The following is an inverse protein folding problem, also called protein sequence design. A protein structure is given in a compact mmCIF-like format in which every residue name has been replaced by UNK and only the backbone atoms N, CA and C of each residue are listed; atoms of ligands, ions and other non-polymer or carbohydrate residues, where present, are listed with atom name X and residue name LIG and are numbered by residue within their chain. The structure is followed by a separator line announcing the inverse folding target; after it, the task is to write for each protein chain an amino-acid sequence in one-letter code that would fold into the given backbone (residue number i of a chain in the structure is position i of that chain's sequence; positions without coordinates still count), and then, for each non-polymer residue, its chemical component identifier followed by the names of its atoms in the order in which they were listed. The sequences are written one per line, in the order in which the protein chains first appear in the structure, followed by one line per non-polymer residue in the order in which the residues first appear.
data_IF_017038157183
#
_entry.id   IF_017038157183
#
_cell.length_a   1.000
_cell.length_b   1.000
_cell.length_c   1.000
_cell.angle_alpha   90.00
_cell.angle_beta   90.00
_cell.angle_gamma   90.00
#
_symmetry.space_group_name_H-M   'P 1'
#
loop_
_entity.id
_entity.type
_entity.pdbx_description
1 polymer ?
#
# COMPACT_ATOMS: atom_id res chain seq x y z
N UNK A 1 28.98 24.46 -41.03
CA UNK A 1 28.29 23.28 -40.36
C UNK A 1 28.15 23.37 -38.55
N UNK A 2 29.53 23.94 -37.92
CA UNK A 2 29.02 24.10 -36.63
C UNK A 2 28.33 25.62 -36.14
N UNK A 3 27.43 26.44 -36.91
CA UNK A 3 27.06 27.35 -36.33
C UNK A 3 25.26 26.68 -36.76
N UNK A 4 24.91 25.74 -38.01
CA UNK A 4 23.96 25.20 -38.17
C UNK A 4 23.52 23.89 -36.62
N UNK A 5 24.80 23.55 -36.38
CA UNK A 5 24.73 22.71 -35.46
C UNK A 5 24.24 23.34 -33.99
N UNK A 6 24.84 24.57 -33.27
CA UNK A 6 24.62 25.12 -32.21
C UNK A 6 23.28 25.96 -32.31
N UNK A 7 22.58 26.28 -33.38
CA UNK A 7 21.20 26.98 -33.36
C UNK A 7 19.69 25.86 -33.55
N UNK A 8 20.44 24.58 -33.90
CA UNK A 8 19.60 23.81 -33.57
C UNK A 8 19.64 22.82 -32.06
N UNK A 9 21.29 22.49 -31.62
CA UNK A 9 20.80 22.35 -30.29
C UNK A 9 20.40 23.43 -29.16
N UNK A 10 20.17 24.49 -29.67
CA UNK A 10 19.94 25.92 -28.83
C UNK A 10 18.46 25.78 -28.80
N UNK A 11 17.89 25.64 -30.19
CA UNK A 11 16.50 25.70 -30.15
C UNK A 11 15.79 24.43 -29.22
N UNK A 12 16.31 23.58 -30.06
CA UNK A 12 15.79 22.09 -29.23
C UNK A 12 15.87 21.89 -27.75
N UNK A 13 17.02 23.10 -26.99
CA UNK A 13 17.27 22.97 -25.23
C UNK A 13 16.04 24.66 -24.96
N UNK A 14 16.05 24.98 -25.86
CA UNK A 14 14.47 26.24 -25.66
C UNK A 14 13.21 25.74 -25.85
N UNK A 15 13.44 24.26 -26.32
CA UNK A 15 11.58 23.83 -26.77
C UNK A 15 11.71 23.04 -25.27
N UNK A 16 12.72 22.03 -25.19
CA UNK A 16 12.92 21.18 -23.46
C UNK A 16 12.91 21.93 -23.04
N UNK A 17 13.21 23.24 -22.68
CA UNK A 17 12.94 24.21 -21.17
C UNK A 17 11.29 24.94 -21.34
N UNK A 18 11.31 25.01 -22.74
CA UNK A 18 9.59 25.74 -22.31
C UNK A 18 8.51 24.63 -22.09
N UNK A 19 8.58 23.44 -22.49
CA UNK A 19 8.16 21.83 -22.54
C UNK A 19 7.78 21.62 -20.93
N UNK A 20 9.48 21.60 -19.94
CA UNK A 20 9.76 22.01 -18.66
C UNK A 20 8.80 23.08 -17.52
N UNK A 21 8.50 23.83 -18.23
CA UNK A 21 7.64 24.70 -17.61
C UNK A 21 6.35 24.52 -17.72
N UNK A 22 5.68 23.55 -18.85
CA UNK A 22 4.44 23.48 -18.88
C UNK A 22 4.39 21.98 -17.99
N UNK A 23 5.17 21.18 -17.18
CA UNK A 23 5.25 20.44 -16.54
C UNK A 23 4.61 20.33 -15.11
N UNK A 24 4.62 21.89 -14.86
CA UNK A 24 4.27 21.89 -12.92
C UNK A 24 2.63 22.24 -12.97
N UNK A 25 2.36 21.11 -12.29
CA UNK A 25 0.91 21.29 -11.77
C UNK A 25 0.83 21.83 -10.11
N UNK A 26 -0.23 22.41 -9.83
CA UNK A 26 -0.36 22.63 -8.08
C UNK A 26 -0.56 21.40 -7.51
N UNK A 27 0.31 20.98 -6.38
CA UNK A 27 -0.27 20.37 -5.48
C UNK A 27 -1.46 20.40 -4.70
N UNK A 28 -2.69 19.32 -5.07
CA UNK A 28 -4.32 20.08 -4.50
C UNK A 28 -4.64 20.06 -2.88
N UNK A 29 -3.43 19.51 -2.18
CA UNK A 29 -3.19 19.32 -0.95
C UNK A 29 -2.74 20.41 -0.24
N UNK A 30 -1.29 20.99 -0.63
CA UNK A 30 -0.43 22.03 -0.09
C UNK A 30 -0.65 23.44 -0.96
N UNK A 31 -1.13 23.46 -2.26
CA UNK A 31 -1.09 24.25 -2.92
C UNK A 31 0.56 24.47 -3.86
N UNK A 32 1.52 24.08 -3.57
CA UNK A 32 2.77 24.14 -4.11
C UNK A 32 2.64 24.01 -5.18
N UNK A 33 3.53 24.41 -6.22
CA UNK A 33 4.01 23.91 -7.69
C UNK A 33 4.95 22.85 -7.51
N UNK A 34 4.40 21.54 -8.12
CA UNK A 34 5.37 20.61 -8.65
C UNK A 34 5.44 19.81 -9.68
N UNK A 35 6.36 18.97 -9.96
CA UNK A 35 6.58 18.76 -11.43
C UNK A 35 5.74 17.96 -11.46
N UNK A 36 4.37 17.78 -12.50
CA UNK A 36 3.70 16.72 -12.60
C UNK A 36 3.41 16.85 -13.87
N UNK A 37 3.48 16.10 -14.96
CA UNK A 37 3.08 16.15 -16.36
C UNK A 37 1.65 14.83 -16.32
N UNK A 38 1.46 13.72 -15.71
CA UNK A 38 0.34 12.64 -15.82
C UNK A 38 -0.63 13.51 -15.44
N UNK A 39 -1.69 13.51 -16.11
CA UNK A 39 -3.30 13.85 -16.16
C UNK A 39 -4.00 12.84 -15.19
N UNK A 40 -5.31 13.43 -14.68
CA UNK A 40 -6.06 12.58 -13.57
C UNK A 40 -6.43 11.24 -13.89
N UNK A 41 -6.69 11.86 -15.58
CA UNK A 41 -7.68 10.07 -16.28
C UNK A 41 -6.57 9.30 -16.25
N UNK A 42 -4.86 9.66 -16.64
CA UNK A 42 -4.25 8.97 -16.77
C UNK A 42 -4.13 7.75 -14.87
N UNK A 43 -4.26 8.68 -14.19
CA UNK A 43 -4.37 8.37 -12.45
C UNK A 43 -5.97 6.94 -12.57
N UNK A 44 -6.56 7.56 -12.48
CA UNK A 44 -8.16 6.54 -12.76
C UNK A 44 -7.96 5.42 -13.72
N UNK A 45 -7.31 5.47 -14.38
CA UNK A 45 -7.12 4.49 -15.54
C UNK A 45 -5.50 3.76 -15.10
N UNK A 46 -4.96 3.93 -14.38
CA UNK A 46 -4.42 3.22 -13.70
C UNK A 46 -4.61 2.64 -12.01
N UNK A 47 -5.13 3.70 -11.75
CA UNK A 47 -5.70 2.65 -10.69
C UNK A 47 -6.55 1.52 -11.03
N UNK A 48 -7.67 1.86 -12.08
CA UNK A 48 -8.27 0.57 -12.31
C UNK A 48 -8.06 -0.38 -12.75
N UNK A 49 -6.81 -0.40 -13.53
CA UNK A 49 -6.33 -1.33 -14.05
C UNK A 49 -5.64 -2.25 -13.10
N UNK A 50 -4.58 -1.84 -12.49
CA UNK A 50 -3.64 -2.15 -11.13
C UNK A 50 -4.83 -3.25 -9.67
N UNK A 51 -5.53 -2.32 -10.01
CA UNK A 51 -6.33 -2.72 -8.24
C UNK A 51 -6.91 -4.13 -8.40
N UNK A 52 -7.63 -4.64 -9.46
CA UNK A 52 -7.55 -6.16 -8.74
C UNK A 52 -6.31 -6.96 -8.76
N UNK A 53 -4.85 -6.87 -9.67
CA UNK A 53 -4.18 -6.81 -9.69
C UNK A 53 -3.59 -7.17 -8.36
N UNK A 54 -3.15 -6.39 -7.73
CA UNK A 54 -2.84 -5.92 -6.35
C UNK A 54 -3.74 -6.37 -5.33
N UNK A 55 -4.50 -6.52 -5.24
CA UNK A 55 -5.92 -7.44 -4.62
C UNK A 55 -5.94 -8.57 -4.57
N UNK A 56 -5.25 -9.16 -5.47
CA UNK A 56 -5.13 -10.71 -6.16
C UNK A 56 -3.46 -11.16 -4.94
N UNK A 57 -2.36 -10.26 -5.22
CA UNK A 57 -1.05 -9.95 -5.04
C UNK A 57 -1.11 -9.99 -3.10
N UNK A 58 -2.24 -9.27 -3.20
CA UNK A 58 -2.77 -9.47 -1.06
C UNK A 58 -2.92 -10.26 -1.04
N UNK A 59 -3.51 -11.37 -1.20
CA UNK A 59 -4.36 -12.53 -0.94
C UNK A 59 -5.76 -12.52 -1.38
N UNK A 60 -6.43 -11.73 -2.15
CA UNK A 60 -8.02 -11.07 -2.63
C UNK A 60 -8.55 -10.86 -1.67
N UNK A 61 -9.60 -10.56 -1.76
CA UNK A 61 -10.62 -9.55 -0.91
C UNK A 61 -10.86 -10.71 1.00
N UNK A 62 -10.70 -10.16 1.92
CA UNK A 62 -11.59 -10.59 2.77
C UNK A 62 -12.84 -10.90 2.71
N UNK A 63 -13.32 -12.46 2.52
CA UNK A 63 -14.70 -12.76 1.94
C UNK A 63 -15.11 -13.54 3.39
N UNK A 64 -14.64 -13.71 4.24
CA UNK A 64 -15.24 -14.79 5.76
C UNK A 64 -16.03 -13.51 6.59
N UNK A 65 -15.66 -12.23 6.47
CA UNK A 65 -16.78 -11.35 7.21
C UNK A 65 -16.66 -10.12 6.34
N UNK A 66 -18.06 -9.55 5.75
CA UNK A 66 -18.26 -8.76 4.55
C UNK A 66 -18.54 -7.73 5.04
N UNK A 67 -18.98 -7.83 6.32
CA UNK A 67 -19.23 -6.50 6.74
C UNK A 67 -18.23 -5.70 7.56
N UNK A 68 -16.94 -6.39 7.67
CA UNK A 68 -16.01 -5.74 8.37
C UNK A 68 -15.60 -4.34 6.81
N UNK A 69 -15.40 -5.33 5.96
CA UNK A 69 -15.44 -4.13 4.80
C UNK A 69 -16.20 -3.44 4.58
N UNK A 70 -17.69 -3.35 4.94
CA UNK A 70 -18.46 -2.23 5.03
C UNK A 70 -18.39 -1.19 5.58
N UNK A 71 -17.43 -1.71 6.79
CA UNK A 71 -17.07 -0.97 8.36
C UNK A 71 -15.97 0.29 7.69
N UNK A 72 -14.67 -0.41 7.33
CA UNK A 72 -13.71 -0.04 7.01
C UNK A 72 -14.32 1.36 5.91
N UNK A 73 -14.66 0.72 5.05
CA UNK A 73 -15.09 1.61 3.66
C UNK A 73 -16.40 2.44 4.49
N UNK A 74 -17.13 2.43 5.51
CA UNK A 74 -17.82 3.53 5.80
C UNK A 74 -16.83 4.54 7.11
N UNK A 75 -16.09 4.33 7.10
CA UNK A 75 -14.93 4.92 8.20
C UNK A 75 -14.41 5.59 6.76
N UNK A 76 -13.64 5.26 5.70
CA UNK A 76 -13.14 6.18 5.15
C UNK A 76 -13.71 6.98 4.19
N UNK A 77 -15.06 6.97 3.95
CA UNK A 77 -16.45 7.46 3.44
C UNK A 77 -16.85 9.06 4.01
N UNK A 78 -16.25 8.84 5.57
CA UNK A 78 -16.34 9.68 6.56
C UNK A 78 -15.14 11.03 6.24
N UNK A 79 -13.66 10.50 5.90
CA UNK A 79 -12.79 11.12 5.36
C UNK A 79 -12.91 12.13 4.18
N UNK A 80 -13.97 11.72 3.16
CA UNK A 80 -13.58 11.87 1.26
C UNK A 80 -14.17 13.18 2.11
N UNK A 81 -15.28 13.81 2.19
CA UNK A 81 -15.92 15.41 2.32
C UNK A 81 -14.91 16.21 2.19
N UNK A 82 -13.74 15.98 3.11
CA UNK A 82 -12.83 16.87 3.74
C UNK A 82 -11.63 16.58 2.65
N UNK A 83 -11.53 15.57 1.64
CA UNK A 83 -10.61 15.15 1.24
C UNK A 83 -10.63 16.52 0.16
N UNK A 84 -8.86 16.73 -0.16
CA UNK A 84 -8.66 17.61 -1.44
C UNK A 84 -9.16 17.69 -3.00
N UNK A 85 -9.68 16.31 -2.91
CA UNK A 85 -9.84 15.26 -4.29
C UNK A 85 -11.15 14.79 -4.16
N UNK A 86 -12.23 14.75 -3.25
CA UNK A 86 -13.22 14.67 -2.89
C UNK A 86 -14.14 13.76 -3.93
N UNK A 87 -14.11 14.25 -5.25
CA UNK A 87 -14.51 13.91 -6.29
C UNK A 87 -14.26 13.07 -7.26
N UNK A 88 -12.75 12.62 -6.67
CA UNK A 88 -12.48 10.82 -7.15
C UNK A 88 -12.95 9.67 -6.76
N UNK A 89 -13.05 8.83 -7.29
CA UNK A 89 -14.22 7.53 -7.29
C UNK A 89 -13.51 6.42 -6.15
N UNK A 90 -13.45 7.37 -4.89
CA UNK A 90 -13.07 6.55 -3.74
C UNK A 90 -13.22 5.21 -3.64
N UNK A 91 -12.73 3.79 -3.02
CA UNK A 91 -13.24 2.95 -2.81
C UNK A 91 -11.93 2.05 -1.83
N UNK A 92 -12.32 1.83 -0.62
CA UNK A 92 -11.56 0.80 0.44
C UNK A 92 -12.34 -0.46 0.12
N UNK A 93 -11.12 -1.11 0.27
CA UNK A 93 -11.47 -3.15 1.00
C UNK A 93 -10.56 -3.63 1.86
N UNK A 94 -10.93 -4.30 2.77
CA UNK A 94 -9.77 -5.34 3.50
C UNK A 94 -9.33 -6.46 2.71
N UNK A 95 -8.42 -6.53 2.75
CA UNK A 95 -7.81 -7.30 1.56
C UNK A 95 -6.89 -9.05 3.30
N UNK A 96 -7.25 -10.19 2.14
CA UNK A 96 -7.01 -11.61 3.16
C UNK A 96 -5.47 -11.45 3.28
N UNK A 97 -4.89 -10.90 3.91
CA UNK A 97 -3.50 -11.14 4.31
C UNK A 97 -2.50 -10.81 5.30
N UNK A 98 -2.45 -11.81 6.50
CA UNK A 98 -1.94 -11.83 7.77
C UNK A 98 -0.70 -10.29 7.82
N UNK A 99 0.14 -10.22 7.00
CA UNK A 99 0.93 -9.19 6.80
C UNK A 99 0.43 -7.81 7.10
N UNK A 100 0.88 -6.76 8.15
CA UNK A 100 0.37 -5.85 8.17
C UNK A 100 0.79 -4.87 6.86
N UNK A 101 -0.35 -3.70 6.50
CA UNK A 101 0.01 -3.04 5.54
C UNK A 101 -1.12 -2.46 5.04
N UNK A 102 -1.04 -1.02 4.47
CA UNK A 102 -2.11 -0.33 3.76
C UNK A 102 -1.38 0.21 2.59
N UNK A 103 -2.46 0.61 1.53
CA UNK A 103 -2.41 1.18 -0.21
C UNK A 103 -3.24 1.53 -0.64
N UNK A 104 -2.38 2.98 -1.28
CA UNK A 104 -3.40 3.52 -1.96
C UNK A 104 -2.64 3.89 -3.26
N UNK A 105 -3.74 3.54 -4.81
CA UNK A 105 -3.24 3.09 -5.60
C UNK A 105 -3.48 4.94 -6.48
N UNK A 106 -3.24 5.35 -7.59
CA UNK A 106 -3.87 6.24 -8.11
C UNK A 106 -5.27 6.24 -8.32
N UNK A 107 -5.70 7.41 -8.33
CA UNK A 107 -7.63 7.68 -8.31
C UNK A 107 -8.31 7.03 -7.50
N UNK A 108 -7.53 6.92 -6.40
CA UNK A 108 -8.44 6.71 -4.92
C UNK A 108 -8.38 5.48 -4.53
N UNK A 109 -7.69 4.50 -5.33
CA UNK A 109 -8.24 2.75 -4.89
C UNK A 109 -7.05 2.35 -3.72
N UNK A 110 -8.25 2.08 -2.62
CA UNK A 110 -7.30 2.12 -1.06
C UNK A 110 -7.45 0.26 -0.96
N UNK A 111 -6.52 -0.14 0.02
CA UNK A 111 -6.41 -1.44 0.71
C UNK A 111 -5.99 -1.52 1.91
N UNK A 112 -6.84 -1.75 2.76
CA UNK A 112 -5.78 -2.34 4.28
C UNK A 112 -6.20 -4.08 4.17
N UNK A 113 -4.94 -4.74 4.75
CA UNK A 113 -4.59 -5.46 5.11
C UNK A 113 -5.20 -5.91 6.75
N UNK A 114 -6.32 -7.39 6.75
CA UNK A 114 -6.67 -7.99 7.74
C UNK A 114 -5.92 -7.77 8.86
N UNK A 115 -3.89 -8.22 8.87
CA UNK A 115 -3.17 -8.19 9.50
C UNK A 115 -2.85 -7.13 10.22
N UNK A 116 -3.13 -5.37 9.22
CA UNK A 116 -2.92 -4.41 10.33
C UNK A 116 -4.15 -3.90 11.10
N UNK A 117 -5.33 -4.49 10.55
CA UNK A 117 -6.53 -4.01 11.62
C UNK A 117 -6.69 -4.65 12.75
N UNK A 118 -5.58 -5.41 13.00
CA UNK A 118 -5.67 -6.31 14.33
C UNK A 118 -4.69 -5.44 15.35
N UNK A 119 -3.61 -4.88 14.50
CA UNK A 119 -2.53 -4.03 15.45
C UNK A 119 -2.92 -2.48 15.86
N UNK A 120 -4.23 -2.12 15.27
CA UNK A 120 -4.91 -0.66 15.76
C UNK A 120 -5.93 -0.94 16.95
N UNK A 121 -5.73 0.08 18.12
CA UNK A 121 -6.38 0.61 19.01
C UNK A 121 -8.11 0.60 19.13
N UNK A 122 -8.69 1.42 18.35
CA UNK A 122 -9.33 2.23 17.98
C UNK A 122 -9.70 2.49 16.74
N UNK A 123 -10.69 3.11 16.28
CA UNK A 123 -11.48 3.37 14.82
C UNK A 123 -10.99 5.01 14.76
N UNK A 124 -10.67 5.53 15.00
CA UNK A 124 -9.42 6.57 15.41
C UNK A 124 -8.48 6.55 14.67
N UNK A 125 -7.75 5.68 14.68
CA UNK A 125 -6.35 4.61 14.29
C UNK A 125 -6.33 4.39 12.89
N UNK A 126 -7.47 3.78 12.93
CA UNK A 126 -8.30 3.28 11.05
C UNK A 126 -8.57 4.48 10.74
N UNK A 127 -8.97 5.24 11.12
CA UNK A 127 -8.84 6.85 10.39
C UNK A 127 -7.60 7.40 10.06
N UNK A 128 -6.73 7.52 11.03
CA UNK A 128 -5.79 7.88 10.45
C UNK A 128 -5.23 7.15 9.38
N UNK A 129 -4.78 6.07 9.62
CA UNK A 129 -4.26 5.11 8.40
C UNK A 129 -5.08 5.54 7.05
N UNK A 130 -6.25 5.24 7.34
CA UNK A 130 -7.32 5.60 5.35
C UNK A 130 -7.10 7.33 5.26
N UNK A 131 -6.64 8.24 6.39
CA UNK A 131 -6.76 9.67 5.91
C UNK A 131 -5.39 9.69 5.56
N UNK A 132 -3.75 9.06 5.93
CA UNK A 132 -2.97 9.22 5.44
C UNK A 132 -2.53 8.68 4.10
N UNK A 133 -3.61 7.82 4.11
CA UNK A 133 -4.06 6.69 2.59
C UNK A 133 -4.72 7.51 1.52
N UNK A 134 -5.25 8.63 1.69
CA UNK A 134 -6.34 9.37 1.25
C UNK A 134 -5.26 10.65 0.55
N UNK A 135 -4.68 11.01 1.76
CA UNK A 135 -3.58 12.07 1.21
C UNK A 135 -2.60 11.90 0.53
N UNK A 136 -2.35 10.78 0.29
CA UNK A 136 -1.42 10.05 -0.66
C UNK A 136 -1.91 10.33 -2.60
N UNK A 137 -3.05 9.83 -2.41
CA UNK A 137 -3.93 10.14 -3.71
C UNK A 137 -4.30 11.51 -3.51
N UNK A 138 -4.88 11.69 -3.05
CA UNK A 138 -4.74 13.77 -3.04
C UNK A 138 -3.81 14.12 -3.76
N UNK A 139 -2.26 13.89 -3.04
CA UNK A 139 -1.42 14.65 -3.34
C UNK A 139 -0.37 14.08 -4.82
N UNK A 140 -1.18 13.03 -5.06
CA UNK A 140 -0.38 12.48 -6.32
C UNK A 140 0.88 12.01 -6.17
N UNK A 141 1.17 11.54 -4.97
CA UNK A 141 2.41 10.91 -4.68
C UNK A 141 2.65 9.58 -5.37
N UNK A 142 1.89 8.74 -5.85
CA UNK A 142 2.31 7.81 -6.75
C UNK A 142 2.98 8.24 -8.41
N UNK A 143 1.70 9.27 -8.70
CA UNK A 143 1.81 9.80 -10.18
C UNK A 143 3.12 10.60 -9.81
N UNK A 144 3.79 11.01 -9.16
CA UNK A 144 5.00 12.03 -9.02
C UNK A 144 5.96 11.38 -8.93
N UNK A 145 6.15 10.05 -8.06
CA UNK A 145 7.01 8.74 -8.16
C UNK A 145 7.47 8.14 -9.62
N UNK A 146 5.88 7.88 -10.39
CA UNK A 146 6.38 7.37 -11.67
C UNK A 146 7.02 8.58 -12.30
N UNK A 147 6.49 9.62 -12.45
CA UNK A 147 7.33 10.62 -13.72
C UNK A 147 8.87 11.33 -12.51
N UNK A 148 8.99 10.87 -11.56
CA UNK A 148 10.81 11.28 -11.65
C UNK A 148 11.25 9.56 -11.82
N UNK A 149 10.69 8.32 -11.74
CA UNK A 149 11.19 7.32 -12.31
C UNK A 149 11.06 6.97 -13.76
N UNK A 150 10.18 7.50 -14.27
CA UNK A 150 10.41 7.88 -15.59
C UNK A 150 11.48 8.85 -16.27
N UNK A 151 11.78 10.25 -15.33
CA UNK A 151 13.00 10.58 -15.80
C UNK A 151 15.07 10.01 -16.08
N UNK A 152 14.41 9.35 -14.77
CA UNK A 152 15.79 8.86 -14.16
C UNK A 152 15.99 7.94 -15.55
N UNK A 153 14.64 7.14 -15.76
CA UNK A 153 15.12 5.86 -16.96
C UNK A 153 15.81 6.70 -17.86
N UNK A 154 14.80 7.82 -18.10
CA UNK A 154 14.83 8.64 -19.71
C UNK A 154 17.03 8.72 -19.72
N UNK A 155 17.22 9.22 -18.34
CA UNK A 155 18.62 9.80 -18.04
C UNK A 155 19.60 8.72 -18.15
N UNK A 156 18.94 7.57 -17.50
CA UNK A 156 20.03 6.25 -17.57
C UNK A 156 20.32 5.79 -19.35
N UNK A 157 19.08 5.87 -20.17
CA UNK A 157 19.10 5.44 -21.81
C UNK A 157 19.73 6.41 -22.32
N UNK A 158 19.62 7.71 -21.97
CA UNK A 158 20.17 8.97 -22.50
C UNK A 158 22.00 8.19 -22.12
N UNK A 159 22.76 8.51 -21.22
CA UNK A 159 23.86 7.87 -20.74
C UNK A 159 24.17 6.80 -21.41
N UNK A 160 23.38 5.95 -21.47
CA UNK A 160 23.55 4.49 -22.47
C UNK A 160 24.07 4.93 -24.45
N UNK A 161 23.28 5.60 -24.49
CA UNK A 161 23.54 6.20 -25.89
C UNK A 161 24.43 6.82 -25.87
N UNK A 162 24.88 8.04 -24.99
CA UNK A 162 26.00 8.38 -25.31
C UNK A 162 27.07 8.02 -24.63
N UNK A 163 27.43 6.75 -23.91
CA UNK A 163 28.64 6.00 -23.39
C UNK A 163 28.25 4.84 -24.35
N UNK A 164 27.71 4.11 -25.56
CA UNK A 164 27.44 3.20 -26.23
C UNK A 164 29.27 3.55 -27.26
N UNK A 165 29.86 4.69 -27.92
CA UNK A 165 30.38 4.93 -28.60
C UNK A 165 31.97 4.29 -27.64
N UNK A 166 32.22 3.99 -26.01
CA UNK A 166 33.16 3.90 -25.39
C UNK A 166 33.05 2.60 -24.90
N UNK A 167 34.24 1.81 -24.91
CA UNK A 167 34.33 0.57 -24.18
C UNK A 167 34.06 0.30 -22.70
N UNK A 168 33.24 0.61 -22.09
CA UNK A 168 32.51 0.56 -21.08
C UNK A 168 31.40 -0.55 -20.47
N UNK A 169 31.75 -1.69 -20.28
CA UNK A 169 30.58 -2.53 -19.59
C UNK A 169 28.62 -2.17 -20.07
N UNK A 170 28.02 -2.61 -20.57
CA UNK A 170 26.54 -2.79 -20.94
C UNK A 170 25.78 -3.23 -19.67
N UNK A 171 26.54 -3.99 -18.60
CA UNK A 171 25.94 -5.11 -18.28
C UNK A 171 25.27 -4.06 -16.81
N UNK A 172 25.80 -3.47 -16.36
CA UNK A 172 25.35 -2.53 -15.18
C UNK A 172 23.72 -1.71 -15.45
N UNK A 173 24.08 -1.06 -17.12
CA UNK A 173 23.00 -0.61 -17.01
C UNK A 173 21.72 -1.09 -17.58
N UNK A 174 21.79 -1.85 -17.80
CA UNK A 174 20.40 -3.28 -18.24
C UNK A 174 19.90 -3.42 -16.86
N UNK A 175 20.89 -3.91 -15.77
CA UNK A 175 20.60 -4.28 -14.44
C UNK A 175 19.53 -3.08 -14.26
N UNK A 176 19.99 -1.80 -14.18
CA UNK A 176 19.17 -0.43 -13.89
C UNK A 176 17.94 -0.04 -14.38
N UNK A 177 17.59 -0.35 -15.26
CA UNK A 177 16.62 -0.16 -16.01
C UNK A 177 15.62 -1.06 -15.36
N UNK A 178 15.99 -2.61 -15.49
CA UNK A 178 14.65 -3.66 -14.75
C UNK A 178 14.29 -3.39 -13.47
N UNK A 179 15.04 -2.33 -12.46
CA UNK A 179 14.43 -2.40 -11.19
C UNK A 179 13.56 -1.05 -11.54
N UNK A 180 13.67 -0.27 -12.22
CA UNK A 180 12.38 0.98 -12.00
C UNK A 180 11.33 0.42 -12.47
N UNK A 181 11.22 -0.73 -13.43
CA UNK A 181 9.68 -1.05 -13.58
C UNK A 181 8.80 -2.14 -12.78
N UNK A 182 9.59 -2.18 -11.16
CA UNK A 182 8.72 -3.01 -10.37
C UNK A 182 7.70 -2.11 -10.10
N UNK A 183 6.51 -1.83 -9.99
CA UNK A 183 5.27 -1.18 -9.61
C UNK A 183 5.09 -2.36 -8.52
N UNK A 184 5.77 -1.97 -7.25
CA UNK A 184 5.29 -2.40 -5.67
C UNK A 184 6.31 -2.22 -5.08
N UNK A 185 5.61 -1.20 -4.49
CA UNK A 185 6.55 -0.11 -2.63
C UNK A 185 7.29 0.48 -3.68
N UNK A 186 6.79 1.91 -4.13
CA UNK A 186 7.14 3.09 -4.11
C UNK A 186 7.82 3.30 -2.43
N UNK A 187 8.79 3.51 -1.72
CA UNK A 187 9.33 4.28 -1.15
C UNK A 187 9.00 5.70 -0.99
N UNK A 188 7.81 6.01 -0.40
CA UNK A 188 7.82 7.29 -0.33
C UNK A 188 8.53 8.23 0.25
N UNK A 189 9.22 9.44 0.04
CA UNK A 189 10.20 10.48 0.79
C UNK A 189 9.82 10.62 1.83
N UNK A 190 10.72 11.51 2.70
CA UNK A 190 9.98 11.69 4.01
C UNK A 190 9.59 12.74 3.82
N UNK A 191 9.22 13.70 3.08
CA UNK A 191 8.95 14.87 3.09
C UNK A 191 7.36 14.55 2.92
N UNK A 192 6.95 13.72 2.15
CA UNK A 192 5.54 13.24 1.51
C UNK A 192 5.15 12.49 2.31
N UNK A 193 5.89 11.48 3.89
CA UNK A 193 5.11 10.89 4.82
C UNK A 193 4.65 11.90 5.54
N UNK A 194 5.53 13.40 5.75
CA UNK A 194 4.97 13.99 6.70
C UNK A 194 3.97 14.69 6.30
N UNK A 195 4.13 14.92 5.27
CA UNK A 195 2.79 15.87 4.60
C UNK A 195 1.86 14.90 4.60
N UNK A 196 1.65 14.09 4.44
CA UNK A 196 0.47 12.83 4.81
C UNK A 196 0.18 12.17 5.80
N UNK A 197 0.86 12.62 6.76
CA UNK A 197 0.43 12.79 8.32
C UNK A 197 -0.34 13.74 8.77
N UNK A 198 0.42 15.09 8.52
CA UNK A 198 -0.11 16.31 8.69
C UNK A 198 -1.41 16.73 8.23
N UNK A 199 -1.66 16.22 6.92
CA UNK A 199 -3.07 16.30 6.08
C UNK A 199 -4.11 15.90 6.41
N UNK A 200 -3.66 14.23 6.60
CA UNK A 200 -4.28 13.10 7.49
C UNK A 200 -5.18 13.38 8.57
N UNK A 201 -4.18 14.28 9.77
CA UNK A 201 -4.94 14.89 10.81
C UNK A 201 -5.54 15.60 10.75
N UNK A 202 -5.95 16.71 9.99
CA UNK A 202 -6.37 17.62 9.41
C UNK A 202 -8.19 16.81 9.08
N UNK A 203 -7.65 15.73 7.58
CA UNK A 203 -9.26 15.02 7.52
C UNK A 203 -9.58 14.64 8.46
N UNK A 204 -9.46 13.63 9.51
CA UNK A 204 -9.56 13.14 10.43
C UNK A 204 -10.53 14.14 11.90
N UNK A 205 -10.02 15.42 11.80
CA UNK A 205 -10.66 16.30 12.45
C UNK A 205 -12.00 16.72 12.26
N UNK A 206 -11.88 17.06 11.17
CA UNK A 206 -12.54 17.30 10.09
C UNK A 206 -14.07 16.68 10.21
N UNK A 207 -13.58 15.25 10.20
CA UNK A 207 -14.23 14.19 10.38
C UNK A 207 -14.93 13.89 11.43
N UNK A 208 -14.43 14.59 12.86
CA UNK A 208 -14.61 14.21 14.14
C UNK A 208 -14.19 13.44 15.13
N UNK A 209 -13.13 13.08 14.19
CA UNK A 209 -12.00 12.18 15.00
C UNK A 209 -11.03 12.78 15.77
N UNK A 210 -10.51 12.53 16.54
CA UNK A 210 -9.50 13.03 17.89
C UNK A 210 -8.32 13.07 16.80
N UNK A 211 -7.42 14.02 15.93
CA UNK A 211 -6.09 13.65 15.42
C UNK A 211 -4.74 13.20 16.53
N UNK A 212 -4.99 13.38 17.42
CA UNK A 212 -3.72 12.38 18.23
C UNK A 212 -3.87 11.04 18.32
N UNK A 213 -5.26 10.51 17.35
CA UNK A 213 -4.68 8.90 17.67
C UNK A 213 -3.98 8.58 16.35
N UNK A 214 -3.39 9.48 15.28
CA UNK A 214 -2.14 9.50 14.29
C UNK A 214 -0.85 9.14 15.13
N UNK A 215 -0.76 10.15 16.49
CA UNK A 215 0.63 10.23 17.53
C UNK A 215 0.45 8.64 17.56
N UNK A 216 -0.58 8.39 18.51
CA UNK A 216 -0.09 6.74 19.44
C UNK A 216 -0.25 5.82 18.18
N UNK A 217 -0.41 6.04 16.77
CA UNK A 217 -0.22 5.24 15.35
C UNK A 217 1.08 4.62 15.55
N UNK A 218 1.67 6.22 15.51
CA UNK A 218 3.22 6.66 14.66
C UNK A 218 4.49 5.84 16.25
N UNK A 219 3.53 5.95 17.32
CA UNK A 219 4.35 5.09 18.80
C UNK A 219 4.52 4.34 18.74
N UNK A 220 3.14 3.09 18.18
CA UNK A 220 2.91 2.36 18.44
C UNK A 220 4.32 1.02 17.14
N UNK A 221 3.98 2.35 16.05
CA UNK A 221 5.30 1.72 14.88
C UNK A 221 6.35 1.91 15.32
N UNK A 222 6.59 2.83 15.26
CA UNK A 222 8.02 3.25 16.41
C UNK A 222 8.45 1.84 17.09
N UNK A 223 7.47 1.52 17.62
CA UNK A 223 7.88 0.52 19.12
C UNK A 223 7.82 -0.55 18.65
N UNK A 224 7.62 -0.67 17.82
CA UNK A 224 7.19 -2.45 16.61
C UNK A 224 8.41 -2.52 16.08
N UNK A 225 8.69 -1.14 15.28
CA UNK A 225 9.96 -1.62 14.37
C UNK A 225 11.35 -1.77 14.89
N UNK A 226 11.58 -1.57 16.17
CA UNK A 226 12.74 -1.65 17.27
C UNK A 226 12.32 -3.29 18.01
N UNK A 227 11.01 -3.64 17.68
CA UNK A 227 10.77 -5.17 18.60
C UNK A 227 11.20 -6.49 17.79
N UNK A 228 11.36 -7.46 18.17
CA UNK A 228 11.27 -8.69 17.23
C UNK A 228 10.50 -9.05 16.24
N UNK A 229 9.00 -8.57 16.34
CA UNK A 229 8.09 -7.98 15.44
C UNK A 229 8.58 -7.31 14.29
N UNK A 230 9.44 -6.34 13.97
CA UNK A 230 9.74 -5.74 12.79
C UNK A 230 9.95 -6.23 11.60
N UNK A 231 10.38 -7.69 11.46
CA UNK A 231 10.34 -8.27 10.21
C UNK A 231 8.37 -8.86 9.85
N UNK A 232 7.63 -8.83 10.62
CA UNK A 232 5.88 -9.09 10.29
C UNK A 232 5.98 -7.27 9.33
N UNK A 233 6.09 -6.53 10.32
CA UNK A 233 6.10 -5.06 9.58
C UNK A 233 6.50 -4.59 8.55
N UNK A 234 7.68 -5.35 7.83
CA UNK A 234 8.61 -5.03 6.85
C UNK A 234 8.40 -4.57 5.46
N UNK A 235 7.18 -4.82 5.17
CA UNK A 235 6.23 -4.17 4.17
C UNK A 235 5.88 -2.71 4.09
N UNK A 236 5.11 -2.88 5.45
CA UNK A 236 4.40 -1.38 5.95
C UNK A 236 5.70 -0.49 5.81
N UNK A 237 7.22 -0.93 6.67
CA UNK A 237 7.78 0.16 6.75
C UNK A 237 9.11 0.23 5.67
N UNK A 238 8.58 -0.64 4.62
CA UNK A 238 9.12 -0.63 3.44
C UNK A 238 8.79 1.02 2.67
N UNK A 239 7.66 0.85 2.83
CA UNK A 239 6.69 1.85 2.00
C UNK A 239 6.14 3.10 2.77
N UNK A 240 6.25 3.08 4.06
CA UNK A 240 6.05 3.73 4.98
C UNK A 240 6.52 4.21 6.39
N UNK A 241 8.02 4.31 6.80
CA UNK A 241 8.48 4.41 7.33
C UNK A 241 8.30 5.23 8.76
N UNK A 242 8.56 4.26 9.62
CA UNK A 242 8.55 4.81 10.89
C UNK A 242 9.43 5.54 11.66
N UNK A 243 9.24 7.13 12.26
CA UNK A 243 10.54 7.55 12.72
C UNK A 243 9.68 8.52 13.96
N UNK A 244 11.02 8.56 14.86
CA UNK A 244 10.93 9.39 16.26
C UNK A 244 10.40 10.94 15.42
N UNK A 245 10.92 11.40 14.65
CA UNK A 245 11.07 12.84 13.95
C UNK A 245 9.26 12.84 13.52
N UNK A 246 8.82 11.47 12.88
CA UNK A 246 7.19 11.36 12.22
C UNK A 246 6.43 11.50 13.81
N UNK A 247 6.92 10.87 14.78
CA UNK A 247 5.79 10.94 15.83
C UNK A 247 5.94 12.54 16.71
N UNK A 248 7.22 13.06 16.50
CA UNK A 248 7.14 14.67 16.99
C UNK A 248 6.57 15.86 16.14
N UNK A 249 6.53 15.39 14.73
CA UNK A 249 6.25 16.08 13.93
C UNK A 249 4.57 16.20 14.09
N UNK A 250 3.85 15.22 14.38
CA UNK A 250 2.45 14.51 14.30
C UNK A 250 1.69 15.22 15.70
N UNK A 251 3.13 15.28 16.82
CA UNK A 251 2.56 15.97 18.24
C UNK A 251 2.43 17.50 17.70
N UNK A 252 3.47 18.12 16.78
CA UNK A 252 3.35 19.89 16.74
C UNK A 252 2.17 19.79 15.79
N UNK A 253 1.70 19.40 14.69
CA UNK A 253 0.78 19.31 14.21
C UNK A 253 -0.55 18.62 14.70
N UNK A 254 -0.86 18.26 15.63
CA UNK A 254 -1.89 18.30 16.61
C UNK A 254 -1.65 18.78 17.43
N UNK A 255 -1.16 19.58 18.03
CA UNK A 255 -1.09 20.98 18.70
C UNK A 255 -1.72 22.09 18.68
N UNK A 256 -1.65 22.31 16.92
CA UNK A 256 -2.66 23.52 16.13
C UNK A 256 -3.86 22.95 15.96
N UNK A 257 -4.44 21.94 15.99
CA UNK A 257 -6.01 21.71 15.98
C UNK A 257 -6.40 21.95 17.38
N UNK A 258 -7.78 22.09 17.28
CA UNK A 258 -8.50 21.92 18.10
C UNK A 258 -8.49 20.10 19.18
N UNK A 259 -8.59 20.52 20.75
CA UNK A 259 -8.44 19.18 21.37
C UNK A 259 -9.86 18.31 20.88
N UNK A 260 -9.55 17.43 21.36
CA UNK A 260 -10.55 15.75 21.12
C UNK A 260 -11.26 15.75 20.09
N UNK A 261 -11.65 14.71 20.24
CA UNK A 261 -12.98 13.47 19.06
C UNK A 261 -13.13 12.68 19.57
N UNK A 262 -12.92 11.67 18.64
CA UNK A 262 -14.37 10.59 18.46
C UNK A 262 -13.34 9.41 18.64
N UNK A 263 -12.83 8.32 19.34
CA UNK A 263 -11.97 7.46 19.32
C UNK A 263 -12.67 6.13 18.59
N UNK A 264 -14.03 6.16 19.15
CA UNK A 264 -15.02 4.88 18.98
C UNK A 264 -13.95 3.76 19.32
N UNK A 265 -13.14 3.53 20.46
CA UNK A 265 -12.86 2.17 20.74
C UNK A 265 -13.84 0.96 21.08
N UNK A 266 -14.47 1.06 21.84
CA UNK A 266 -15.53 0.31 21.69
C UNK A 266 -16.67 -0.55 20.39
N UNK A 267 -16.86 0.54 19.56
CA UNK A 267 -17.02 0.17 18.36
C UNK A 267 -16.20 -0.59 17.56
N UNK A 268 -15.03 0.08 17.29
CA UNK A 268 -13.77 -0.79 16.45
C UNK A 268 -13.78 -2.25 17.31
N UNK A 269 -13.61 -2.06 18.26
CA UNK A 269 -13.42 -3.56 18.72
C UNK A 269 -14.83 -4.68 18.94
N UNK A 270 -16.02 -4.28 18.33
CA UNK A 270 -17.11 -5.14 18.18
C UNK A 270 -16.74 -5.25 16.79
N UNK A 271 -16.51 -4.32 15.55
CA UNK A 271 -16.72 -4.22 14.68
C UNK A 271 -15.21 -5.32 13.90
N UNK A 272 -14.08 -5.24 14.46
CA UNK A 272 -13.04 -6.38 14.50
C UNK A 272 -13.01 -7.82 15.18
N UNK A 273 -14.22 -7.75 16.34
CA UNK A 273 -14.06 -9.16 17.25
C UNK A 273 -14.13 -10.56 16.63
N UNK A 274 -14.77 -10.54 15.23
CA UNK A 274 -15.01 -12.10 14.29
C UNK A 274 -13.52 -12.12 13.56
N UNK A 275 -12.98 -10.97 13.20
CA UNK A 275 -11.25 -11.23 12.71
C UNK A 275 -10.48 -11.85 13.59
N UNK A 276 -10.48 -11.02 15.06
CA UNK A 276 -9.62 -11.42 16.36
C UNK A 276 -9.81 -12.92 16.85
N UNK A 277 -11.06 -13.53 16.46
CA UNK A 277 -11.69 -14.51 16.98
C UNK A 277 -10.91 -15.49 16.19
N UNK A 278 -10.73 -15.22 14.92
CA UNK A 278 -10.54 -16.31 13.43
C UNK A 278 -8.64 -16.48 13.76
N UNK A 279 -8.09 -14.97 14.22
CA UNK A 279 -7.10 -14.98 14.16
C UNK A 279 -5.80 -16.35 14.25
N UNK A 280 -5.62 -17.15 15.20
CA UNK A 280 -5.65 -18.24 15.63
C UNK A 280 -5.63 -19.62 14.34
N UNK A 281 -6.76 -19.71 13.39
CA UNK A 281 -6.51 -20.03 12.27
C UNK A 281 -5.91 -19.61 11.62
N UNK A 282 -5.86 -17.77 11.07
CA UNK A 282 -4.59 -17.41 9.90
C UNK A 282 -2.91 -17.74 10.35
N UNK A 283 -2.63 -17.62 11.81
CA UNK A 283 -1.50 -17.82 12.29
C UNK A 283 -1.19 -19.90 12.09
N UNK A 284 -2.38 -20.87 11.55
CA UNK A 284 -1.63 -21.79 11.30
C UNK A 284 -1.79 -21.60 9.67
N UNK A 285 -2.28 -20.77 9.09
CA UNK A 285 -2.64 -21.03 7.81
C UNK A 285 -1.18 -20.36 7.43
N UNK A 286 -0.18 -19.41 7.90
CA UNK A 286 1.16 -18.81 7.83
C UNK A 286 2.02 -19.42 7.99
N UNK A 287 2.12 -20.53 9.09
CA UNK A 287 2.60 -21.58 9.53
C UNK A 287 2.79 -23.34 8.33
N UNK A 288 1.55 -23.35 8.13
CA UNK A 288 0.96 -24.10 6.33
C UNK A 288 2.52 -23.42 5.44
N UNK A 289 1.76 -21.97 5.17
CA UNK A 289 2.85 -21.58 3.73
C UNK A 289 4.43 -21.71 4.24
N UNK A 290 4.65 -21.18 5.38
CA UNK A 290 6.41 -21.21 5.96
C UNK A 290 6.56 -22.75 5.64
N UNK A 291 6.16 -23.94 6.06
CA UNK A 291 6.13 -24.92 5.96
C UNK A 291 6.42 -25.50 4.59
N UNK A 292 5.70 -24.74 3.64
CA UNK A 292 5.56 -25.62 1.93
C UNK A 292 6.86 -24.83 1.52
N UNK A 293 6.76 -23.85 1.72
CA UNK A 293 8.42 -22.91 1.40
C UNK A 293 9.37 -23.59 1.64
N UNK A 294 9.27 -24.28 3.01
CA UNK A 294 10.56 -25.23 3.30
C UNK A 294 10.48 -26.17 3.23
N UNK A 295 9.51 -27.25 1.92
CA UNK A 295 9.34 -27.97 1.52
C UNK A 295 8.91 -29.48 3.03
N UNK A 296 8.47 -28.85 4.23
CA UNK A 296 7.81 -29.91 5.12
C UNK A 296 6.59 -29.82 5.20
N UNK A 297 6.10 -30.87 4.00
CA UNK A 297 4.99 -30.85 3.02
C UNK A 297 3.86 -31.79 4.34
N UNK A 298 4.66 -32.58 5.39
CA UNK A 298 3.48 -33.06 6.36
C UNK A 298 3.74 -32.41 7.64
N UNK A 299 4.04 -31.60 7.76
CA UNK A 299 3.86 -30.22 8.85
C UNK A 299 2.97 -28.85 8.96
N UNK A 300 3.00 -28.92 7.30
CA UNK A 300 2.11 -28.01 6.09
C UNK A 300 0.81 -28.62 6.34
N UNK A 301 0.40 -29.95 6.15
CA UNK A 301 -0.70 -30.70 6.18
C UNK A 301 -1.46 -30.40 7.34
N UNK A 302 -0.60 -30.68 8.27
CA UNK A 302 -1.27 -30.31 9.43
C UNK A 302 -1.20 -28.93 10.06
N UNK A 303 -0.56 -28.04 9.58
CA UNK A 303 -1.45 -26.93 9.96
C UNK A 303 -2.30 -25.82 9.41
N UNK A 304 -2.41 -26.47 8.15
CA UNK A 304 -3.78 -26.31 6.96
C UNK A 304 -4.78 -27.54 7.41
N UNK A 305 -4.84 -28.36 7.91
CA UNK A 305 -5.93 -29.29 8.67
C UNK A 305 -6.60 -28.43 10.08
N UNK A 306 -5.69 -27.52 11.01
CA UNK A 306 -5.69 -26.46 12.21
C UNK A 306 -6.40 -25.96 11.93
N UNK A 307 -5.76 -24.84 10.54
CA UNK A 307 -6.90 -23.73 10.15
C UNK A 307 -8.13 -24.32 9.75
N UNK A 308 -8.52 -24.48 8.94
CA UNK A 308 -9.78 -25.49 8.61
C UNK A 308 -10.66 -25.73 9.98
N UNK A 309 -10.21 -26.26 11.01
CA UNK A 309 -10.80 -26.65 12.38
C UNK A 309 -11.76 -25.53 13.06
N UNK A 310 -10.73 -24.32 12.71
CA UNK A 310 -11.17 -23.01 13.43
C UNK A 310 -12.36 -22.41 12.53
N UNK A 311 -11.79 -22.33 11.24
CA UNK A 311 -12.56 -21.66 10.02
C UNK A 311 -12.77 -22.34 8.41
N UNK A 312 -13.85 -22.91 8.57
CA UNK A 312 -13.83 -24.03 7.56
C UNK A 312 -14.40 -23.57 5.87
N UNK A 313 -14.92 -22.42 6.23
CA UNK A 313 -15.20 -21.36 4.97
C UNK A 313 -13.74 -21.03 4.39
N UNK A 314 -12.94 -20.77 4.77
CA UNK A 314 -11.32 -20.13 4.16
C UNK A 314 -10.99 -20.57 3.15
N UNK A 315 -11.09 -20.31 1.75
CA UNK A 315 -10.35 -20.97 0.55
C UNK A 315 -9.24 -21.17 0.50
N UNK A 316 -8.46 -20.31 1.05
CA UNK A 316 -6.82 -20.31 1.56
C UNK A 316 -6.47 -21.41 2.18
N UNK A 317 -6.95 -21.96 3.07
CA UNK A 317 -6.71 -23.13 3.96
C UNK A 317 -7.12 -24.56 3.75
N UNK A 318 -8.01 -24.41 2.40
CA UNK A 318 -8.15 -25.69 1.66
C UNK A 318 -6.94 -25.42 0.13
N UNK A 319 -6.48 -24.46 -0.12
CA UNK A 319 -5.63 -24.43 -1.20
C UNK A 319 -4.05 -24.79 -0.49
N UNK A 320 -4.05 -24.80 0.71
CA UNK A 320 -2.71 -24.76 1.41
C UNK A 320 -2.38 -26.19 1.40
N UNK A 321 -4.00 -27.19 2.00
CA UNK A 321 -4.03 -28.22 2.41
C UNK A 321 -3.42 -29.13 0.76
N UNK A 322 -4.42 -28.51 0.05
CA UNK A 322 -4.23 -29.10 -1.29
C UNK A 322 -2.33 -29.23 -1.90
N UNK A 323 -2.14 -28.07 -1.52
CA UNK A 323 -0.60 -27.64 -2.31
C UNK A 323 0.29 -29.19 -1.29
N UNK A 324 0.18 -28.65 0.29
CA UNK A 324 0.69 -29.92 1.04
C UNK A 324 0.79 -31.70 0.12
N UNK A 325 -1.01 -31.60 0.50
CA UNK A 325 -1.22 -33.29 0.08
C UNK A 325 -0.76 -33.57 -1.41
N UNK A 326 -0.28 -32.89 -2.45
CA UNK A 326 0.14 -33.00 -3.81
C UNK A 326 1.51 -32.95 -3.63
N UNK A 327 2.22 -32.78 -2.65
CA UNK A 327 3.82 -32.63 -2.72
C UNK A 327 4.24 -33.89 -1.71
N UNK A 328 2.51 -34.62 -1.61
CA UNK A 328 3.38 -35.77 -0.31
C UNK A 328 2.53 -37.11 -1.44
N UNK A 329 2.49 -36.53 -2.42
CA UNK A 329 2.20 -37.69 -3.85
C UNK A 329 0.49 -38.04 -3.38
N UNK A 330 -0.32 -37.24 -2.85
CA UNK A 330 -1.88 -37.75 -2.66
C UNK A 330 -2.42 -37.06 -3.29
N UNK A 331 -2.54 -37.79 -4.35
CA UNK A 331 -3.31 -36.27 -6.25
C UNK A 331 -4.79 -36.36 -5.20
N UNK A 332 -5.48 -37.51 -5.02
CA UNK A 332 -6.92 -37.99 -5.22
C UNK A 332 -7.43 -36.53 -3.47
N UNK A 333 -6.70 -36.96 -2.50
CA UNK A 333 -7.13 -35.96 -1.38
C UNK A 333 -6.51 -34.33 -2.17
N UNK A 334 -5.72 -34.19 -2.78
CA UNK A 334 -5.42 -32.90 -3.04
C UNK A 334 -6.44 -32.32 -4.28
N UNK A 335 -7.30 -33.28 -5.28
CA UNK A 335 -7.87 -32.57 -6.09
C UNK A 335 -9.29 -31.75 -4.98
N UNK A 336 -9.67 -32.99 -3.95
CA UNK A 336 -11.02 -32.54 -3.37
C UNK A 336 -10.45 -31.41 -2.74
N UNK A 337 -9.73 -31.12 -1.90
CA UNK A 337 -9.35 -29.84 -1.22
C UNK A 337 -9.48 -28.72 -2.32
N UNK A 338 -8.44 -28.62 -3.49
CA UNK A 338 -9.03 -27.91 -4.42
C UNK A 338 -10.15 -27.39 -4.89
N UNK A 339 -10.72 -28.28 -5.29
CA UNK A 339 -12.23 -28.16 -5.56
C UNK A 339 -12.67 -27.64 -4.67
N UNK A 340 -12.40 -28.12 -2.96
CA UNK A 340 -13.17 -27.11 -1.70
C UNK A 340 -13.01 -25.38 -1.63
N UNK A 341 -11.73 -25.32 -2.06
CA UNK A 341 -11.05 -23.97 -2.32
C UNK A 341 -11.41 -23.24 -3.26
N UNK A 342 -11.95 -23.44 -4.33
CA UNK A 342 -12.89 -22.99 -5.55
C UNK A 342 -14.12 -22.78 -5.16
N UNK A 343 -14.86 -24.33 -4.50
CA UNK A 343 -16.17 -23.64 -4.41
C UNK A 343 -16.04 -22.83 -3.17
N UNK A 344 -15.43 -22.19 -2.28
CA UNK A 344 -15.58 -21.50 -1.21
C UNK A 344 -15.39 -20.09 -2.53
N UNK A 345 -14.46 -19.79 -2.88
CA UNK A 345 -14.39 -18.78 -3.64
C UNK A 345 -13.73 -18.63 -5.24
N UNK A 346 -14.50 -18.69 -5.96
CA UNK A 346 -14.57 -19.12 -6.98
C UNK A 346 -14.31 -18.02 -8.08
#
# INVERSE_FOLDING_TARGET
MKKFILRHFIAGSLLALLLLIQACAVNPVTGKKELSWMSEAWELQTGERYYGFQQQAGGGYYTIDPDLTLYVRSVGKKLIPFSARAHLPYDFVVLNDSTPNAWALPGGKIAINRGLLIELDNEAELAAVLAHEIVHADARHSAQSQEVGTIIAGGQVLATVLLANSDYNHTALQQGVALTSLYGQTRYSRSRELESDQYGMQYMREAGYDPRAAISLQETFVRLSNSNKAGVFSTLFASHPPSQARVDANRASAAQLPAGGLLNRQRYQQEIAQLIDRQPAYEKADKAGKAIANKSYRPALGYAQQAIAIEPNESRFFELKGIALNRLNRAQDALQAYSRSIALDP
#
